data_IF_133197394454
#
_entry.id   IF_133197394454
#
_cell.length_a   1.000
_cell.length_b   1.000
_cell.length_c   1.000
_cell.angle_alpha   90.00
_cell.angle_beta   90.00
_cell.angle_gamma   90.00
#
_symmetry.space_group_name_H-M   'P 1'
#
loop_
_entity.id
_entity.type
_entity.pdbx_description
1 polymer ?
#
# COMPACT_ATOMS: atom_id res chain seq x y z
N UNK A 1 28.27 -25.77 -16.54
CA UNK A 1 27.81 -26.17 -15.57
C UNK A 1 27.59 -25.03 -14.33
N UNK A 2 27.37 -23.99 -14.59
CA UNK A 2 26.89 -22.75 -13.49
C UNK A 2 25.33 -23.50 -12.09
N UNK A 3 26.45 -23.64 -11.49
CA UNK A 3 25.56 -23.69 -10.23
C UNK A 3 24.66 -23.06 -10.30
N UNK A 4 22.91 -23.12 -10.25
CA UNK A 4 22.44 -22.05 -10.33
C UNK A 4 21.70 -21.81 -8.81
N UNK A 5 21.89 -20.68 -8.05
CA UNK A 5 21.55 -20.24 -7.00
C UNK A 5 20.28 -21.06 -6.24
N UNK A 6 20.34 -21.50 -5.13
CA UNK A 6 18.72 -22.04 -4.43
C UNK A 6 17.70 -21.28 -4.83
N UNK A 7 18.04 -19.85 -4.31
CA UNK A 7 16.36 -18.85 -4.94
C UNK A 7 16.30 -19.04 -6.24
N UNK A 8 17.09 -19.00 -7.21
CA UNK A 8 16.72 -18.99 -8.78
C UNK A 8 16.20 -20.80 -8.55
N UNK A 9 16.18 -21.33 -8.41
CA UNK A 9 15.62 -22.96 -8.64
C UNK A 9 14.70 -22.64 -7.76
N UNK A 10 13.98 -22.03 -6.92
CA UNK A 10 12.84 -21.75 -5.90
C UNK A 10 11.67 -21.26 -6.64
N UNK A 11 12.05 -20.12 -7.31
CA UNK A 11 11.28 -19.19 -8.18
C UNK A 11 11.10 -19.84 -9.47
N UNK A 12 11.99 -20.45 -10.04
CA UNK A 12 11.74 -21.47 -11.59
C UNK A 12 10.65 -22.50 -11.04
N UNK A 13 10.94 -23.30 -10.18
CA UNK A 13 9.89 -24.33 -9.87
C UNK A 13 8.67 -23.79 -9.20
N UNK A 14 8.16 -22.61 -8.43
CA UNK A 14 7.27 -22.14 -8.07
C UNK A 14 6.90 -21.69 -9.52
N UNK A 15 7.47 -20.76 -10.38
CA UNK A 15 6.86 -20.56 -11.65
C UNK A 15 6.55 -21.61 -12.45
N UNK A 16 7.75 -22.96 -12.51
CA UNK A 16 6.74 -23.57 -13.35
C UNK A 16 5.33 -24.40 -12.67
N UNK A 17 5.24 -24.75 -11.71
CA UNK A 17 4.39 -25.18 -10.95
C UNK A 17 2.95 -24.40 -11.14
N UNK A 18 3.04 -23.04 -10.87
CA UNK A 18 1.81 -22.33 -11.31
C UNK A 18 1.55 -22.44 -12.89
N UNK A 19 2.35 -21.96 -13.53
CA UNK A 19 2.07 -22.11 -15.07
C UNK A 19 1.31 -23.61 -15.51
N UNK A 20 2.15 -24.99 -14.85
CA UNK A 20 1.45 -26.03 -15.05
C UNK A 20 0.15 -26.80 -14.42
N UNK A 21 -0.07 -25.86 -13.72
CA UNK A 21 -1.56 -25.67 -12.93
C UNK A 21 -2.48 -24.80 -12.85
N UNK A 22 -1.97 -23.88 -12.96
CA UNK A 22 -2.94 -22.76 -13.56
C UNK A 22 -3.31 -21.92 -12.37
N UNK A 23 -2.26 -22.07 -10.61
CA UNK A 23 -3.41 -21.85 -9.74
C UNK A 23 -2.23 -20.87 -8.65
N UNK A 24 -2.47 -20.41 -8.42
CA UNK A 24 -1.53 -19.29 -6.70
C UNK A 24 -0.57 -20.00 -6.42
N UNK A 25 0.31 -19.76 -5.98
CA UNK A 25 1.16 -20.35 -4.88
C UNK A 25 0.58 -20.03 -3.61
N UNK A 26 0.79 -21.36 -3.27
CA UNK A 26 0.66 -21.49 -1.92
C UNK A 26 1.53 -20.72 -0.75
N UNK A 27 1.80 -19.54 -0.92
CA UNK A 27 2.74 -18.43 0.00
C UNK A 27 2.08 -17.47 0.41
N UNK A 28 2.37 -17.12 1.81
CA UNK A 28 1.81 -15.75 2.06
C UNK A 28 3.15 -14.92 2.77
N UNK A 29 3.43 -13.66 2.22
CA UNK A 29 4.37 -12.53 2.05
C UNK A 29 4.00 -11.61 3.44
N UNK A 30 4.81 -11.58 4.00
CA UNK A 30 4.47 -9.95 4.70
C UNK A 30 5.95 -9.65 4.97
N UNK A 31 6.68 -8.31 5.36
CA UNK A 31 7.69 -7.88 5.46
C UNK A 31 7.40 -7.15 6.67
N UNK A 32 8.48 -7.35 7.54
CA UNK A 32 8.95 -6.70 8.48
C UNK A 32 10.16 -5.99 9.30
N UNK A 33 10.21 -5.32 10.44
CA UNK A 33 11.66 -4.73 10.76
C UNK A 33 12.29 -6.01 11.22
N UNK A 34 11.55 -6.95 11.98
CA UNK A 34 12.55 -8.34 12.59
C UNK A 34 11.88 -9.38 12.22
N UNK A 35 12.65 -11.02 12.88
CA UNK A 35 12.10 -12.01 12.44
C UNK A 35 10.39 -12.43 13.19
N UNK A 36 9.81 -13.41 12.53
CA UNK A 36 8.47 -13.80 13.66
C UNK A 36 8.69 -14.06 14.77
N UNK A 37 9.85 -14.44 15.41
CA UNK A 37 10.20 -14.60 16.69
C UNK A 37 10.11 -13.65 17.80
N UNK A 38 10.62 -12.58 17.09
CA UNK A 38 10.74 -11.43 17.95
C UNK A 38 9.67 -10.52 17.51
N UNK A 39 8.87 -11.09 17.05
CA UNK A 39 7.08 -10.08 17.01
C UNK A 39 6.93 -9.37 18.55
N UNK A 40 6.44 -8.24 18.44
CA UNK A 40 5.98 -7.77 19.57
C UNK A 40 4.10 -8.22 19.13
N UNK A 41 3.51 -8.76 20.23
CA UNK A 41 2.25 -8.81 20.40
C UNK A 41 1.33 -9.15 19.51
N UNK A 42 1.17 -7.60 19.45
CA UNK A 42 -0.15 -6.69 18.33
C UNK A 42 0.48 -7.49 16.59
N UNK A 43 1.60 -7.29 16.64
CA UNK A 43 2.00 -7.71 14.93
C UNK A 43 1.85 -9.62 15.19
N UNK A 44 2.71 -10.20 16.01
CA UNK A 44 2.14 -11.21 16.07
C UNK A 44 0.62 -11.76 16.23
N UNK A 45 -0.18 -11.52 17.09
CA UNK A 45 -1.63 -11.66 16.91
C UNK A 45 -2.59 -11.21 15.31
N UNK A 46 -1.83 -10.70 14.53
CA UNK A 46 -2.24 -10.08 13.42
C UNK A 46 -1.59 -11.54 12.15
N UNK A 47 -0.57 -11.48 12.69
CA UNK A 47 0.40 -12.64 11.72
C UNK A 47 -0.56 -13.65 12.32
N UNK A 48 -0.64 -14.36 12.85
CA UNK A 48 -1.12 -15.26 13.52
C UNK A 48 -2.42 -15.66 12.61
N UNK A 49 -3.17 -14.46 12.33
CA UNK A 49 -4.95 -14.98 12.00
C UNK A 49 -4.50 -15.78 10.45
N UNK A 50 -3.14 -15.32 9.58
CA UNK A 50 -3.27 -15.86 8.10
C UNK A 50 -2.64 -17.63 8.52
N UNK A 51 -1.98 -17.70 9.32
CA UNK A 51 -1.36 -19.10 9.75
C UNK A 51 -2.65 -20.19 9.96
N UNK A 52 -3.02 -19.50 10.86
CA UNK A 52 -4.42 -20.36 11.75
C UNK A 52 -5.63 -20.50 10.77
N UNK A 53 -5.54 -19.47 9.61
CA UNK A 53 -7.06 -19.18 8.51
C UNK A 53 -6.34 -20.32 7.23
N UNK A 54 -5.05 -20.55 7.22
CA UNK A 54 -4.61 -20.69 5.96
C UNK A 54 -3.53 -22.08 6.50
N UNK A 55 -3.77 -23.42 7.12
CA UNK A 55 -3.14 -23.98 7.32
C UNK A 55 -2.00 -24.78 6.03
N UNK A 56 -2.41 -24.69 5.12
CA UNK A 56 -1.82 -25.44 3.46
C UNK A 56 -0.61 -24.74 3.32
N UNK A 57 -0.95 -22.72 3.58
CA UNK A 57 0.29 -22.09 2.85
C UNK A 57 1.35 -21.88 4.01
N UNK A 58 2.55 -21.64 2.92
CA UNK A 58 4.01 -21.10 3.83
C UNK A 58 3.76 -19.75 3.67
N UNK A 59 4.14 -19.38 5.07
CA UNK A 59 4.23 -18.23 6.00
C UNK A 59 5.74 -17.74 5.43
N UNK A 60 6.25 -16.71 5.46
CA UNK A 60 7.09 -16.14 5.26
C UNK A 60 7.30 -14.39 5.56
N UNK A 61 8.40 -13.83 5.88
CA UNK A 61 8.57 -12.59 6.39
C UNK A 61 10.17 -12.21 5.91
N UNK A 62 10.18 -11.06 5.22
CA UNK A 62 11.23 -10.45 4.75
C UNK A 62 11.68 -9.57 5.96
N UNK A 63 12.44 -9.47 6.64
CA UNK A 63 12.83 -8.39 7.59
C UNK A 63 14.13 -7.39 7.11
N UNK A 64 14.62 -6.27 7.60
CA UNK A 64 15.47 -5.30 7.65
C UNK A 64 16.67 -6.47 7.35
N UNK A 65 16.67 -7.50 7.80
CA UNK A 65 18.39 -8.25 8.28
C UNK A 65 18.60 -9.25 6.43
N UNK A 66 17.51 -9.55 5.92
CA UNK A 66 17.53 -10.72 4.84
C UNK A 66 17.08 -10.03 3.43
N UNK A 67 16.35 -8.67 3.60
CA UNK A 67 15.50 -8.23 2.47
C UNK A 67 16.76 -7.97 1.32
N UNK A 68 17.91 -7.17 1.38
CA UNK A 68 18.77 -7.18 0.80
C UNK A 68 19.39 -8.57 -0.23
N UNK A 69 19.62 -9.15 0.80
CA UNK A 69 20.30 -10.37 0.05
C UNK A 69 19.12 -11.93 -0.44
N UNK A 70 17.70 -11.47 -0.10
CA UNK A 70 16.31 -12.04 -0.50
C UNK A 70 16.59 -11.43 -2.48
N UNK A 71 16.63 -9.88 -2.23
CA UNK A 71 16.88 -9.17 -3.50
C UNK A 71 17.77 -9.66 -4.77
N UNK A 72 18.99 -9.58 -3.77
CA UNK A 72 20.58 -9.81 -4.52
C UNK A 72 20.47 -11.26 -5.18
N UNK A 73 20.00 -12.30 -4.35
CA UNK A 73 19.45 -13.47 -4.65
C UNK A 73 18.45 -13.86 -6.27
N UNK A 74 17.26 -13.12 -6.38
CA UNK A 74 16.42 -13.58 -7.25
C UNK A 74 17.15 -12.25 -8.68
N UNK A 75 17.38 -11.62 -8.26
CA UNK A 75 17.83 -10.14 -8.92
C UNK A 75 18.91 -9.89 -9.70
N UNK A 76 19.86 -10.52 -8.70
CA UNK A 76 21.52 -10.26 -8.58
C UNK A 76 21.85 -11.20 -10.43
N UNK A 77 22.94 -11.54 -10.75
CA UNK A 77 23.28 -12.04 -11.91
C UNK A 77 23.21 -13.32 -11.97
N UNK A 78 22.45 -13.97 -11.04
CA UNK A 78 22.67 -15.68 -10.79
C UNK A 78 21.01 -16.03 -11.01
N UNK A 79 20.16 -14.77 -11.10
CA UNK A 79 18.38 -14.68 -11.16
C UNK A 79 17.77 -14.31 -12.37
N UNK A 80 17.24 -13.45 -11.94
CA UNK A 80 16.39 -12.23 -13.37
C UNK A 80 17.92 -11.37 -13.64
N UNK A 81 19.20 -11.65 -13.62
CA UNK A 81 20.23 -10.29 -14.09
C UNK A 81 19.37 -9.31 -14.01
N UNK A 82 19.33 -8.48 -13.23
CA UNK A 82 18.45 -7.24 -13.14
C UNK A 82 19.42 -6.35 -12.08
N UNK A 83 20.86 -6.10 -12.55
CA UNK A 83 21.79 -5.62 -11.76
C UNK A 83 21.29 -3.80 -11.13
N UNK A 84 20.42 -3.11 -11.91
CA UNK A 84 19.84 -1.92 -11.69
C UNK A 84 19.12 -2.07 -10.71
N UNK A 85 18.13 -3.15 -11.09
CA UNK A 85 16.72 -3.55 -9.38
C UNK A 85 18.06 -3.07 -8.40
N UNK A 86 18.97 -4.22 -8.33
CA UNK A 86 19.56 -4.91 -7.14
C UNK A 86 20.33 -3.12 -6.67
N UNK A 87 21.08 -2.42 -7.72
CA UNK A 87 21.54 -1.27 -7.27
C UNK A 87 20.45 -0.39 -6.72
N UNK A 88 19.38 0.09 -7.54
CA UNK A 88 18.62 0.96 -7.15
C UNK A 88 17.88 0.60 -5.26
N UNK A 89 17.27 -0.71 -5.26
CA UNK A 89 17.00 -1.39 -3.99
C UNK A 89 18.09 -0.81 -2.46
N UNK A 90 19.33 -1.23 -3.47
CA UNK A 90 20.34 -1.10 -1.90
C UNK A 90 20.39 0.57 -1.81
N UNK A 91 20.20 1.91 -2.42
CA UNK A 91 20.70 2.97 -2.62
C UNK A 91 19.39 3.42 -1.74
N UNK A 92 18.23 2.83 -2.00
CA UNK A 92 17.20 3.34 -1.16
C UNK A 92 17.08 3.24 0.55
N UNK A 93 17.24 4.72 0.86
CA UNK A 93 17.03 5.11 2.68
C UNK A 93 15.95 5.02 3.28
N UNK A 94 14.77 5.66 2.58
CA UNK A 94 13.21 6.18 2.43
C UNK A 94 12.68 4.51 2.48
N UNK A 95 12.62 3.70 3.65
CA UNK A 95 11.80 2.87 4.49
C UNK A 95 10.75 2.56 3.62
N UNK A 96 9.90 3.57 3.82
CA UNK A 96 8.14 2.87 3.05
C UNK A 96 8.34 2.59 1.30
N UNK A 97 9.28 3.50 0.81
CA UNK A 97 9.65 3.23 -0.49
C UNK A 97 10.23 1.99 -0.88
N UNK A 98 11.37 1.45 0.23
CA UNK A 98 11.65 0.27 -0.28
C UNK A 98 10.94 -1.17 0.23
N UNK A 99 9.86 -1.03 1.48
CA UNK A 99 8.73 -1.74 1.81
C UNK A 99 7.88 -1.91 0.27
N UNK A 100 7.35 -0.90 -0.09
CA UNK A 100 6.33 -0.86 -1.25
C UNK A 100 7.49 -1.49 -2.57
N UNK A 101 8.41 -1.33 -2.61
CA UNK A 101 9.91 -2.13 -3.90
C UNK A 101 9.78 -4.00 -3.57
N UNK A 102 10.06 -3.67 -2.51
CA UNK A 102 10.13 -4.99 -1.79
C UNK A 102 8.65 -5.79 -2.54
N UNK A 103 7.91 -5.70 -1.86
CA UNK A 103 6.60 -6.39 -2.22
C UNK A 103 6.71 -6.99 -4.00
N UNK A 104 6.49 -5.39 -4.39
CA UNK A 104 6.56 -5.88 -5.62
C UNK A 104 7.43 -7.23 -6.39
N UNK A 105 8.91 -6.99 -6.13
CA UNK A 105 9.76 -7.65 -6.38
C UNK A 105 9.07 -8.85 -5.63
N UNK A 106 9.26 -9.61 -4.66
CA UNK A 106 9.12 -11.08 -4.43
C UNK A 106 7.60 -11.02 -4.87
N UNK A 107 6.63 -10.72 -5.13
CA UNK A 107 5.47 -11.05 -5.61
C UNK A 107 5.65 -10.84 -7.61
N UNK A 108 6.68 -10.79 -8.29
CA UNK A 108 7.06 -11.18 -9.55
C UNK A 108 7.93 -12.82 -9.24
N UNK A 109 8.84 -12.83 -8.36
CA UNK A 109 9.49 -13.68 -7.75
C UNK A 109 8.82 -14.69 -7.69
N UNK A 110 7.87 -14.81 -6.64
CA UNK A 110 7.60 -15.84 -5.96
C UNK A 110 6.15 -16.12 -6.31
N UNK A 111 5.25 -15.11 -6.45
CA UNK A 111 4.12 -14.62 -6.50
C UNK A 111 3.13 -15.01 -4.69
N UNK A 112 1.62 -15.58 -5.10
CA UNK A 112 1.21 -15.90 -3.96
C UNK A 112 -0.04 -14.96 -3.57
N UNK A 113 0.24 -14.57 -1.82
CA UNK A 113 -0.28 -13.67 -1.23
C UNK A 113 0.70 -12.12 -0.73
N UNK A 114 0.51 -10.96 -0.75
CA UNK A 114 1.05 -10.24 0.41
C UNK A 114 0.11 -9.31 0.73
N UNK A 115 0.41 -9.31 2.30
CA UNK A 115 -0.02 -8.65 2.88
C UNK A 115 1.06 -7.69 3.93
N UNK A 116 -0.04 -6.45 4.66
CA UNK A 116 1.24 -5.83 5.64
C UNK A 116 0.80 -6.64 6.83
N UNK A 117 1.95 -6.45 7.71
CA UNK A 117 1.83 -6.89 8.61
C UNK A 117 0.64 -6.30 9.77
N UNK A 118 0.08 -5.19 9.79
CA UNK A 118 -1.45 -4.96 10.46
C UNK A 118 -2.65 -5.41 9.54
N UNK A 119 -2.22 -6.49 8.95
CA UNK A 119 -3.44 -7.00 8.23
C UNK A 119 -3.91 -8.05 8.71
N UNK A 120 -5.31 -8.05 9.69
CA UNK A 120 -5.65 -9.50 9.94
C UNK A 120 -6.65 -9.62 8.73
N UNK A 121 -6.41 -11.00 8.54
CA UNK A 121 -6.88 -12.27 7.76
C UNK A 121 -8.52 -12.56 8.30
N UNK A 122 -9.89 -12.22 8.22
CA UNK A 122 -11.33 -12.35 8.45
C UNK A 122 -11.23 -13.82 8.18
N UNK A 123 -11.03 -14.03 6.56
CA UNK A 123 -11.34 -15.63 6.03
C UNK A 123 -10.51 -15.66 5.32
N UNK A 124 -9.96 -17.56 4.95
CA UNK A 124 -8.96 -17.96 4.51
C UNK A 124 -9.04 -17.78 2.79
N UNK A 125 -8.56 -17.80 2.15
CA UNK A 125 -7.44 -17.10 0.74
C UNK A 125 -7.99 -17.37 -0.02
N UNK A 126 -8.44 -19.41 0.22
CA UNK A 126 -10.03 -20.09 -0.35
C UNK A 126 -10.80 -19.28 -0.77
N UNK A 127 -11.58 -18.04 -0.23
CA UNK A 127 -12.35 -16.87 -0.45
C UNK A 127 -12.48 -15.73 -1.13
N UNK A 128 -11.02 -15.59 -1.73
CA UNK A 128 -10.62 -14.35 -2.22
C UNK A 128 -11.23 -14.61 -3.34
N UNK A 129 -11.24 -16.15 -4.39
CA UNK A 129 -11.72 -15.82 -5.46
C UNK A 129 -13.62 -16.45 -5.16
N UNK A 130 -14.37 -15.91 -5.69
CA UNK A 130 -15.77 -16.16 -5.13
C UNK A 130 -15.81 -17.48 -6.57
N UNK A 131 -16.75 -18.36 -6.24
CA UNK A 131 -17.11 -19.73 -6.73
C UNK A 131 -17.67 -19.64 -8.07
N UNK A 132 -17.98 -18.46 -8.49
CA UNK A 132 -18.18 -18.42 -9.90
C UNK A 132 -17.16 -17.94 -10.74
N UNK A 133 -16.37 -18.10 -10.48
CA UNK A 133 -14.48 -18.05 -11.27
C UNK A 133 -14.09 -18.98 -10.58
N UNK A 134 -13.25 -19.18 -12.18
CA UNK A 134 -12.36 -19.88 -12.07
C UNK A 134 -11.31 -19.89 -12.08
N UNK A 135 -10.49 -20.28 -10.90
CA UNK A 135 -8.82 -20.09 -10.38
C UNK A 135 -8.02 -19.51 -11.42
N UNK A 136 -8.22 -20.84 -12.75
CA UNK A 136 -7.20 -21.16 -13.69
C UNK A 136 -7.26 -19.79 -14.67
N UNK A 137 -8.76 -18.79 -14.58
CA UNK A 137 -8.64 -18.30 -15.48
C UNK A 137 -8.37 -16.27 -14.89
N UNK A 138 -8.00 -16.66 -13.74
CA UNK A 138 -7.39 -15.47 -12.51
C UNK A 138 -5.80 -15.36 -12.55
N UNK A 139 -4.93 -14.74 -12.92
CA UNK A 139 -4.12 -14.43 -12.64
C UNK A 139 -3.59 -13.65 -11.00
N UNK A 140 -4.40 -12.50 -11.12
CA UNK A 140 -4.07 -11.55 -9.63
C UNK A 140 -5.39 -11.20 -9.39
N UNK A 141 -5.67 -11.40 -7.70
CA UNK A 141 -6.55 -10.72 -7.58
C UNK A 141 -6.18 -9.54 -6.38
N UNK A 142 -6.67 -8.33 -6.40
CA UNK A 142 -7.09 -7.00 -6.10
C UNK A 142 -8.42 -6.64 -5.02
N UNK A 143 -8.14 -5.65 -3.73
CA UNK A 143 -9.27 -4.90 -3.72
C UNK A 143 -9.36 -3.30 -4.00
N UNK A 144 -10.12 -2.97 -4.35
CA UNK A 144 -10.28 -1.54 -4.24
C UNK A 144 -10.13 -0.58 -2.75
N UNK A 145 -9.22 0.13 -2.71
CA UNK A 145 -9.23 0.73 -1.44
C UNK A 145 -9.79 1.79 -1.08
N UNK A 146 -9.78 3.06 -2.39
CA UNK A 146 -10.57 4.12 -2.43
C UNK A 146 -11.17 4.38 -3.70
N UNK A 147 -12.24 4.60 -3.39
CA UNK A 147 -13.32 4.81 -4.68
C UNK A 147 -14.44 6.36 -4.36
N UNK A 148 -13.64 7.29 -4.69
CA UNK A 148 -13.81 8.75 -4.59
C UNK A 148 -13.72 9.64 -5.91
N UNK A 149 -14.12 9.14 -7.19
CA UNK A 149 -13.69 9.61 -8.57
C UNK A 149 -14.44 10.89 -8.21
N UNK A 150 -15.55 11.75 -7.71
CA UNK A 150 -15.59 13.22 -7.26
C UNK A 150 -15.05 14.16 -7.27
N UNK A 151 -13.81 13.42 -6.51
CA UNK A 151 -12.60 14.43 -5.99
C UNK A 151 -11.59 14.18 -7.24
N UNK A 152 -11.14 13.40 -8.26
CA UNK A 152 -10.62 13.57 -9.31
C UNK A 152 -9.56 14.56 -9.71
N UNK A 153 -10.78 15.65 -10.29
CA UNK A 153 -9.68 17.36 -10.03
C UNK A 153 -9.25 17.97 -9.02
N UNK A 154 -9.35 17.32 -7.53
CA UNK A 154 -8.73 18.35 -6.35
C UNK A 154 -7.60 17.62 -6.43
N UNK A 155 -7.06 18.87 -6.19
CA UNK A 155 -5.32 19.43 -5.92
C UNK A 155 -4.49 18.89 -5.20
N UNK A 156 -5.19 17.95 -4.33
CA UNK A 156 -4.52 17.11 -2.96
C UNK A 156 -4.90 15.85 -3.26
N UNK A 157 -6.21 15.62 -3.28
CA UNK A 157 -7.16 14.77 -3.11
C UNK A 157 -7.09 13.55 -4.46
N UNK A 158 -6.88 13.87 -5.90
CA UNK A 158 -7.35 13.45 -6.78
C UNK A 158 -6.05 12.28 -7.38
N UNK A 159 -5.46 12.56 -6.79
CA UNK A 159 -4.24 11.73 -7.10
C UNK A 159 -3.88 10.34 -6.75
N UNK A 160 -5.31 10.14 -4.88
CA UNK A 160 -4.88 9.17 -4.36
C UNK A 160 -6.72 8.40 -4.23
N UNK A 161 -7.70 8.87 -4.86
CA UNK A 161 -9.31 9.42 -4.88
C UNK A 161 -9.53 7.72 -5.47
N UNK A 162 -9.08 7.50 -6.70
CA UNK A 162 -8.63 6.09 -7.29
C UNK A 162 -8.49 5.07 -6.71
N UNK A 163 -8.25 4.19 -6.29
CA UNK A 163 -7.20 3.32 -5.63
C UNK A 163 -7.49 1.76 -5.29
N UNK A 164 -6.18 0.62 -5.74
CA UNK A 164 -6.89 -0.35 -5.77
C UNK A 164 -5.37 -0.50 -4.58
N UNK A 165 -5.79 -1.50 -3.85
CA UNK A 165 -5.47 -2.21 -2.51
C UNK A 165 -3.86 -2.31 -2.87
N UNK A 166 -3.02 -1.92 -2.40
CA UNK A 166 -1.38 -2.49 -2.59
C UNK A 166 -0.61 -3.03 -1.12
N UNK A 167 -1.93 -3.20 -0.31
CA UNK A 167 -1.79 -3.19 1.25
C UNK A 167 -1.63 -4.94 0.99
N UNK A 168 -2.45 -5.34 0.83
CA UNK A 168 -2.97 -7.14 0.24
C UNK A 168 -3.11 -7.29 -1.13
N UNK A 169 -2.74 -8.01 -1.48
CA UNK A 169 -2.98 -8.82 -2.98
C UNK A 169 -2.01 -9.95 -3.34
N UNK A 170 -2.97 -11.04 -4.15
CA UNK A 170 -2.56 -12.08 -4.60
C UNK A 170 -2.42 -11.89 -5.84
N UNK A 171 -0.77 -12.84 -6.51
CA UNK A 171 -0.63 -12.84 -8.08
C UNK A 171 -0.31 -14.05 -7.93
N UNK A 172 -0.11 -14.43 -9.62
CA UNK A 172 0.77 -15.54 -9.71
C UNK A 172 2.28 -14.97 -10.23
N UNK A 173 3.51 -15.82 -10.10
CA UNK A 173 4.83 -14.93 -10.27
C UNK A 173 4.71 -14.84 -11.59
N UNK A 174 5.74 -13.39 -12.11
CA UNK A 174 6.19 -13.18 -13.44
C UNK A 174 5.09 -12.67 -13.77
N UNK A 175 4.17 -12.17 -13.54
CA UNK A 175 3.07 -11.26 -14.43
C UNK A 175 3.54 -9.78 -15.11
N UNK A 176 3.36 -9.57 -15.96
CA UNK A 176 3.85 -8.92 -16.78
C UNK A 176 3.83 -7.05 -15.86
N UNK A 177 2.57 -7.04 -15.84
CA UNK A 177 2.06 -5.63 -14.75
C UNK A 177 3.15 -5.45 -13.48
N UNK A 178 3.64 -6.35 -12.51
CA UNK A 178 4.65 -6.31 -11.69
C UNK A 178 6.31 -6.32 -12.36
N UNK A 179 6.60 -6.56 -12.93
CA UNK A 179 7.71 -6.06 -13.80
C UNK A 179 7.92 -4.68 -14.46
N UNK A 180 6.40 -4.08 -15.21
CA UNK A 180 5.89 -2.94 -15.40
C UNK A 180 5.79 -1.78 -13.63
N UNK A 181 5.19 -2.21 -13.60
CA UNK A 181 5.54 -1.43 -11.98
C UNK A 181 6.79 -1.14 -11.48
N UNK A 182 7.79 -2.30 -11.53
CA UNK A 182 8.61 -2.05 -11.21
C UNK A 182 9.99 -1.12 -11.84
N UNK A 183 10.17 -1.40 -13.45
CA UNK A 183 10.87 -0.44 -14.13
C UNK A 183 10.01 1.07 -13.98
N UNK A 184 8.28 1.25 -13.60
CA UNK A 184 8.14 2.66 -13.56
C UNK A 184 8.85 3.32 -12.09
N UNK A 185 9.14 2.32 -11.38
CA UNK A 185 9.47 3.04 -10.45
C UNK A 185 10.91 3.41 -10.07
N UNK A 186 12.03 2.16 -10.81
CA UNK A 186 13.38 2.65 -11.08
C UNK A 186 13.43 3.65 -11.83
N UNK A 187 12.58 4.26 -12.71
CA UNK A 187 12.31 5.59 -13.85
C UNK A 187 12.00 6.03 -13.00
N UNK A 188 10.88 6.34 -12.08
CA UNK A 188 10.48 7.44 -11.05
C UNK A 188 11.63 7.67 -10.12
N UNK A 189 12.44 6.78 -9.50
CA UNK A 189 13.00 7.66 -9.01
C UNK A 189 14.42 8.18 -9.16
N UNK A 190 14.59 7.57 -10.65
CA UNK A 190 16.26 8.09 -11.35
C UNK A 190 15.62 9.63 -11.86
N UNK A 191 14.11 10.16 -12.03
CA UNK A 191 13.62 11.62 -12.32
C UNK A 191 13.42 11.87 -11.40
N UNK A 192 13.75 11.28 -10.00
CA UNK A 192 13.11 12.31 -9.03
C UNK A 192 14.56 12.92 -8.60
N UNK A 193 15.40 11.64 -8.60
CA UNK A 193 17.25 11.88 -8.18
C UNK A 193 17.47 13.40 -8.91
N UNK A 194 16.90 13.09 -10.27
CA UNK A 194 17.69 13.88 -11.35
C UNK A 194 17.35 15.36 -11.19
N UNK A 195 15.92 15.56 -10.68
CA UNK A 195 15.57 16.73 -10.33
C UNK A 195 15.38 17.54 -9.10
N UNK A 196 16.31 16.86 -8.30
CA UNK A 196 16.87 17.25 -7.11
C UNK A 196 17.95 17.54 -7.10
N UNK A 197 18.87 16.96 -8.14
CA UNK A 197 20.22 16.97 -8.52
C UNK A 197 20.68 16.07 -7.19
N UNK A 198 20.67 15.08 -6.49
CA UNK A 198 21.14 14.42 -5.41
C UNK A 198 20.65 12.67 -5.77
N UNK A 199 21.86 12.33 -5.06
CA UNK A 199 21.70 10.36 -4.98
C UNK A 199 20.15 10.01 -4.95
N UNK A 200 20.13 8.71 -5.49
CA UNK A 200 18.58 8.06 -4.98
C UNK A 200 18.64 7.97 -3.33
N UNK A 201 20.28 8.12 -2.76
CA UNK A 201 20.24 7.71 -1.24
C UNK A 201 19.67 8.70 -0.48
N UNK A 202 19.65 10.13 -0.74
CA UNK A 202 19.68 11.31 -0.53
C UNK A 202 18.50 11.83 -0.92
N UNK A 203 17.30 11.12 -1.84
CA UNK A 203 15.84 11.94 -2.49
C UNK A 203 15.53 12.18 -1.08
N UNK A 204 14.71 13.26 -1.60
CA UNK A 204 13.59 13.82 0.15
C UNK A 204 12.12 13.59 -0.57
N UNK A 205 11.32 13.34 -0.41
CA UNK A 205 9.49 12.81 -0.67
C UNK A 205 8.91 13.72 0.31
N UNK A 206 8.08 14.22 -0.29
CA UNK A 206 6.81 14.11 0.24
C UNK A 206 5.55 13.04 0.46
N UNK A 207 4.67 13.03 0.95
CA UNK A 207 3.71 12.41 1.32
C UNK A 207 3.08 11.62 -0.04
N UNK A 208 2.52 13.07 -1.03
CA UNK A 208 1.81 12.05 -2.33
C UNK A 208 3.11 12.05 -3.37
N UNK A 209 4.58 12.26 -3.24
CA UNK A 209 5.40 11.78 -4.29
C UNK A 209 5.42 10.06 -3.73
N UNK A 210 5.21 9.71 -2.39
CA UNK A 210 5.69 8.12 -1.89
C UNK A 210 3.73 7.64 -2.71
N UNK A 211 2.94 7.89 -2.35
CA UNK A 211 1.91 7.18 -3.12
C UNK A 211 2.01 7.18 -4.40
N UNK A 212 2.42 8.34 -5.11
CA UNK A 212 2.01 8.30 -6.76
C UNK A 212 3.37 7.66 -7.01
N UNK A 213 4.92 7.24 -6.65
CA UNK A 213 5.60 6.59 -7.42
C UNK A 213 5.70 5.52 -6.90
N UNK A 214 5.59 5.14 -5.55
CA UNK A 214 5.28 3.62 -5.34
C UNK A 214 4.39 2.92 -4.67
N UNK A 215 3.68 3.98 -3.89
CA UNK A 215 2.23 3.44 -3.39
C UNK A 215 1.12 3.25 -4.02
N UNK A 216 0.10 3.65 -3.87
CA UNK A 216 -1.31 2.63 -4.33
C UNK A 216 -1.74 3.17 -5.40
N UNK A 217 -1.03 5.06 -6.10
CA UNK A 217 -1.56 5.26 -7.08
C UNK A 217 -0.35 5.03 -8.45
N UNK A 218 0.76 4.63 -7.79
CA UNK A 218 1.80 3.95 -8.74
C UNK A 218 1.19 2.20 -9.58
N UNK A 219 0.64 1.43 -8.17
CA UNK A 219 0.29 0.07 -8.14
C UNK A 219 -1.02 0.02 -9.23
N UNK A 220 -2.22 1.42 -8.95
CA UNK A 220 -3.56 1.58 -9.64
C UNK A 220 -2.92 1.62 -11.32
N UNK A 221 -1.84 2.58 -11.68
CA UNK A 221 -1.96 3.17 -12.95
C UNK A 221 -1.26 1.93 -13.30
N UNK A 222 -0.23 0.88 -12.70
CA UNK A 222 0.08 0.24 -13.70
C UNK A 222 -0.59 -1.40 -13.75
N UNK A 223 -1.91 -1.29 -13.06
CA UNK A 223 -2.94 -2.61 -12.95
C UNK A 223 -3.70 -1.97 -14.35
N UNK A 224 -4.14 -1.07 -14.18
CA UNK A 224 -5.09 -0.05 -15.45
C UNK A 224 -4.21 -0.14 -16.74
N UNK A 225 -3.33 0.37 -17.10
CA UNK A 225 -2.45 -0.45 -18.13
C UNK A 225 -2.34 -1.75 -18.46
N UNK A 226 -2.00 -2.54 -17.54
CA UNK A 226 -2.15 -4.12 -17.91
C UNK A 226 -3.58 -4.48 -18.21
N UNK A 227 -4.80 -3.89 -17.49
CA UNK A 227 -5.96 -4.13 -17.96
C UNK A 227 -6.39 -4.19 -19.24
N UNK A 228 -6.12 -2.23 -19.57
CA UNK A 228 -5.66 -2.14 -20.94
C UNK A 228 -5.33 -2.88 -22.24
N UNK A 229 -4.11 -3.29 -22.47
CA UNK A 229 -3.17 -3.99 -22.81
C UNK A 229 -3.66 -5.28 -23.12
N UNK A 230 -3.83 -5.88 -21.81
CA UNK A 230 -4.48 -7.13 -22.41
C UNK A 230 -5.96 -7.25 -22.85
N UNK A 231 -7.09 -6.48 -22.29
CA UNK A 231 -8.52 -6.22 -23.17
C UNK A 231 -8.19 -5.94 -24.72
N UNK A 232 -7.49 -5.00 -24.94
CA UNK A 232 -7.21 -4.06 -26.01
C UNK A 232 -8.09 -3.12 -26.42
N UNK A 233 -8.59 -2.75 -25.11
CA UNK A 233 -9.66 -1.31 -24.88
C UNK A 233 -9.01 -0.94 -23.67
N UNK A 234 -9.71 0.98 -23.58
CA UNK A 234 -9.59 1.44 -22.34
C UNK A 234 -10.27 0.73 -21.24
N UNK A 235 -9.77 0.88 -20.62
CA UNK A 235 -10.01 1.26 -18.75
C UNK A 235 -10.09 2.00 -18.40
N UNK A 236 -11.42 2.88 -17.94
CA UNK A 236 -11.35 3.83 -16.89
C UNK A 236 -12.03 3.35 -15.51
N UNK A 237 -11.64 4.18 -14.21
CA UNK A 237 -12.01 3.87 -13.27
C UNK A 237 -13.53 3.63 -13.38
N UNK A 238 -14.19 4.17 -13.71
CA UNK A 238 -15.82 4.18 -13.77
C UNK A 238 -16.24 2.42 -14.10
N UNK A 239 -15.47 1.48 -14.71
CA UNK A 239 -15.49 0.58 -14.46
C UNK A 239 -15.38 -0.14 -12.95
N UNK A 240 -15.03 0.33 -12.08
CA UNK A 240 -14.79 -0.29 -10.51
C UNK A 240 -15.62 0.72 -9.76
N UNK A 241 -15.94 1.91 -10.18
CA UNK A 241 -17.22 2.56 -9.66
C UNK A 241 -18.09 2.07 -8.85
N UNK A 242 -18.47 2.36 -7.66
CA UNK A 242 -20.05 1.63 -6.80
C UNK A 242 -19.70 -0.20 -7.08
N UNK A 243 -19.00 -0.36 -7.31
CA UNK A 243 -18.57 -2.17 -7.26
C UNK A 243 -19.71 -2.73 -6.21
N UNK A 244 -20.82 -3.29 -6.89
CA UNK A 244 -21.40 -4.42 -5.98
C UNK A 244 -20.80 -5.67 -5.77
N UNK A 245 -20.28 -6.35 -6.49
CA UNK A 245 -19.54 -7.34 -6.59
C UNK A 245 -17.79 -7.49 -7.41
N UNK A 246 -17.55 -8.28 -7.25
CA UNK A 246 -16.08 -8.51 -7.82
C UNK A 246 -16.38 -8.86 -8.94
N UNK A 247 -15.01 -8.08 -10.23
CA UNK A 247 -15.41 -8.19 -11.32
C UNK A 247 -13.36 -8.54 -11.57
N UNK A 248 -14.00 -8.96 -13.32
CA UNK A 248 -12.24 -10.03 -13.62
C UNK A 248 -12.50 -8.98 -15.14
N UNK A 249 -11.18 -8.55 -15.54
CA UNK A 249 -10.75 -8.07 -16.53
C UNK A 249 -9.63 -8.09 -16.71
N UNK A 250 -9.31 -8.53 -17.59
CA UNK A 250 -8.14 -9.21 -18.08
C UNK A 250 -7.02 -10.17 -17.57
N UNK A 251 -7.98 -10.93 -16.77
CA UNK A 251 -7.03 -11.68 -15.95
C UNK A 251 -7.32 -11.39 -14.42
N UNK A 252 -7.52 -10.32 -14.06
CA UNK A 252 -7.34 -9.32 -12.74
C UNK A 252 -8.57 -9.56 -12.74
N UNK A 253 -8.67 -10.05 -11.30
CA UNK A 253 -10.05 -9.93 -10.41
C UNK A 253 -9.68 -8.68 -9.33
N UNK A 254 -11.02 -8.31 -9.89
CA UNK A 254 -11.13 -7.00 -8.85
C UNK A 254 -12.28 -7.09 -7.84
N UNK A 255 -11.82 -6.72 -6.22
CA UNK A 255 -13.31 -7.26 -5.61
C UNK A 255 -13.11 -5.99 -4.92
N UNK A 256 -14.73 -5.81 -3.98
CA UNK A 256 -15.55 -4.69 -3.72
C UNK A 256 -14.33 -3.70 -2.56
N UNK A 257 -14.79 -2.93 -2.42
CA UNK A 257 -13.93 -1.74 -1.22
C UNK A 257 -14.65 -2.83 0.35
N UNK A 258 -15.77 -3.21 0.69
CA UNK A 258 -15.91 -4.28 1.51
C UNK A 258 -15.07 -5.06 1.41
N UNK A 259 -14.58 -5.96 0.64
CA UNK A 259 -13.64 -7.24 0.63
C UNK A 259 -12.46 -6.75 1.41
N UNK A 260 -11.56 -6.20 1.19
CA UNK A 260 -10.46 -5.64 1.42
C UNK A 260 -10.68 -4.52 2.61
N UNK A 261 -11.02 -3.48 2.15
CA UNK A 261 -10.79 -2.32 2.75
C UNK A 261 -11.86 -2.11 3.70
N UNK A 262 -12.64 -2.86 4.15
CA UNK A 262 -14.33 -2.60 5.05
C UNK A 262 -13.48 -1.54 6.21
N UNK A 263 -14.74 -0.88 6.67
CA UNK A 263 -15.13 -0.51 8.13
C UNK A 263 -14.09 0.95 8.01
N UNK A 264 -13.96 1.24 6.81
CA UNK A 264 -13.31 3.13 6.16
C UNK A 264 -14.28 4.01 6.15
N UNK A 265 -14.50 5.24 6.68
CA UNK A 265 -15.43 6.28 6.39
C UNK A 265 -15.70 6.55 5.36
N UNK A 266 -15.80 6.03 4.49
CA UNK A 266 -16.04 6.46 2.90
C UNK A 266 -16.01 5.26 2.00
N UNK A 267 -16.29 5.75 0.50
CA UNK A 267 -16.22 4.44 -0.52
C UNK A 267 -17.01 3.39 -0.10
N UNK A 268 -18.40 3.66 0.71
CA UNK A 268 -19.53 2.49 0.87
C UNK A 268 -18.69 1.30 1.48
N UNK A 269 -17.38 1.48 2.50
CA UNK A 269 -16.71 0.14 2.83
C UNK A 269 -17.40 -1.05 3.44
N UNK A 270 -18.66 -0.56 4.06
CA UNK A 270 -19.51 -1.52 4.89
C UNK A 270 -18.95 -1.69 6.18
N UNK A 271 -18.38 -2.85 6.87
CA UNK A 271 -18.39 -3.21 8.23
C UNK A 271 -17.51 -4.40 8.37
N UNK A 272 -16.39 -4.35 9.08
CA UNK A 272 -15.51 -5.72 9.86
C UNK A 272 -16.34 -7.48 9.69
N UNK A 273 -17.80 -7.16 9.96
CA UNK A 273 -18.40 -7.68 10.66
C UNK A 273 -19.49 -8.52 8.90
N UNK A 274 -19.20 -8.07 7.78
CA UNK A 274 -19.34 -8.54 7.09
C UNK A 274 -19.23 -9.73 6.19
N UNK A 275 -20.27 -10.49 5.86
CA UNK A 275 -19.99 -11.62 5.36
C UNK A 275 -18.66 -11.68 3.94
N UNK A 276 -18.32 -10.43 3.59
CA UNK A 276 -18.05 -10.29 2.23
C UNK A 276 -16.42 -9.98 2.73
N UNK A 277 -16.21 -9.14 3.81
CA UNK A 277 -15.14 -8.58 4.43
C UNK A 277 -14.35 -10.01 4.62
N UNK A 278 -12.87 -9.83 3.80
CA UNK A 278 -11.97 -10.84 4.04
C UNK A 278 -10.59 -10.44 4.57
N UNK A 279 -10.50 -9.17 5.15
CA UNK A 279 -9.40 -8.90 5.88
C UNK A 279 -9.43 -7.79 6.19
N UNK A 280 -8.77 -7.27 7.33
CA UNK A 280 -9.00 -6.16 8.06
C UNK A 280 -7.67 -4.78 8.41
N UNK A 281 -7.57 -3.96 7.64
CA UNK A 281 -6.24 -3.25 8.03
C UNK A 281 -6.27 -2.27 9.58
N UNK A 282 -5.81 -2.26 10.05
CA UNK A 282 -5.33 -1.78 11.43
C UNK A 282 -5.11 -0.34 11.31
N UNK A 283 -3.70 0.25 9.77
CA UNK A 283 -3.83 1.65 9.87
C UNK A 283 -2.48 1.72 11.07
N UNK A 284 -1.87 1.06 11.47
CA UNK A 284 -0.86 1.42 12.75
C UNK A 284 0.85 1.34 13.10
N UNK A 285 0.69 0.06 12.06
CA UNK A 285 2.07 -0.52 12.05
C UNK A 285 3.30 0.52 11.46
N UNK A 286 3.04 0.69 10.54
CA UNK A 286 4.52 1.66 9.41
C UNK A 286 4.67 3.34 10.12
N UNK A 287 3.61 3.84 10.75
CA UNK A 287 3.85 5.71 11.18
C UNK A 287 4.33 5.99 9.99
N UNK A 288 4.77 5.87 8.85
CA UNK A 288 5.64 6.42 7.63
C UNK A 288 5.21 7.85 7.39
N UNK A 289 4.15 8.07 7.37
CA UNK A 289 3.50 9.65 7.06
C UNK A 289 3.36 10.50 7.84
N UNK A 290 4.84 9.84 9.48
CA UNK A 290 5.33 11.34 10.06
C UNK A 290 6.73 11.48 9.78
N UNK A 291 6.84 10.44 8.73
CA UNK A 291 8.49 10.73 8.01
C UNK A 291 8.50 11.75 6.86
N UNK A 292 7.04 11.40 5.86
CA UNK A 292 6.68 11.84 4.97
C UNK A 292 5.19 12.87 4.91
N UNK A 293 5.51 13.80 5.82
CA UNK A 293 4.53 14.27 6.17
C UNK A 293 3.11 14.63 5.03
N UNK A 294 2.20 14.93 5.42
CA UNK A 294 1.08 15.41 4.13
C UNK A 294 1.09 16.84 4.33
N UNK A 295 0.62 17.47 3.23
CA UNK A 295 0.30 18.95 3.06
C UNK A 295 -0.67 20.00 4.38
N UNK A 296 0.28 20.33 5.02
CA UNK A 296 -0.85 20.99 6.49
C UNK A 296 -1.41 22.57 6.03
N UNK A 297 -2.34 22.46 5.72
CA UNK A 297 -2.16 23.99 5.62
C UNK A 297 -1.77 24.65 6.88
N UNK A 298 -1.26 26.22 7.28
CA UNK A 298 -0.69 26.53 8.34
C UNK A 298 -2.17 26.73 9.39
N UNK A 299 -3.14 26.98 9.10
CA UNK A 299 -4.30 27.27 10.10
C UNK A 299 -5.34 26.41 10.01
N UNK A 300 -5.51 25.18 8.79
CA UNK A 300 -6.66 24.68 9.01
C UNK A 300 -6.34 23.39 8.87
N UNK A 301 -4.61 23.02 8.69
CA UNK A 301 -4.40 21.48 8.92
C UNK A 301 -4.09 20.88 7.45
N UNK A 302 -4.75 19.35 7.83
CA UNK A 302 -4.58 18.53 6.62
C UNK A 302 -5.66 18.84 6.26
N UNK A 303 -6.10 18.55 4.76
CA UNK A 303 -7.65 18.02 4.14
C UNK A 303 -8.17 16.48 4.73
N UNK A 304 -6.98 15.86 4.67
CA UNK A 304 -7.23 14.34 5.11
C UNK A 304 -8.14 14.07 6.22
N UNK A 305 -8.06 15.10 6.93
CA UNK A 305 -9.29 14.82 8.16
C UNK A 305 -10.87 15.24 7.96
N UNK A 306 -10.93 15.38 6.65
CA UNK A 306 -12.54 15.57 6.34
C UNK A 306 -12.68 14.18 6.13
N UNK A 307 -11.97 13.28 5.79
CA UNK A 307 -11.99 11.65 5.58
C UNK A 307 -12.99 11.59 4.20
N UNK A 308 -12.95 12.54 3.21
CA UNK A 308 -13.55 12.42 2.00
C UNK A 308 -14.85 12.54 1.99
N UNK A 309 -15.25 13.13 3.49
CA UNK A 309 -16.51 14.06 3.18
C UNK A 309 -16.36 15.27 2.52
N UNK A 310 -17.29 15.54 1.22
CA UNK A 310 -17.44 16.42 0.45
C UNK A 310 -17.85 17.79 0.99
N UNK A 311 -18.51 17.76 2.03
CA UNK A 311 -19.00 19.29 3.07
C UNK A 311 -17.96 19.91 3.54
N UNK A 312 -16.87 18.95 3.96
CA UNK A 312 -16.05 19.04 4.67
C UNK A 312 -14.79 19.72 3.85
N UNK A 313 -14.09 19.09 2.89
CA UNK A 313 -13.34 19.19 1.51
C UNK A 313 -13.69 20.90 1.14
N UNK A 314 -14.98 20.52 0.99
CA UNK A 314 -15.05 21.92 0.34
C UNK A 314 -14.85 23.49 1.30
N UNK A 315 -15.73 22.94 2.45
CA UNK A 315 -15.33 23.85 3.81
C UNK A 315 -13.74 24.28 3.96
N UNK A 316 -13.02 23.41 3.73
CA UNK A 316 -11.55 23.15 3.57
C UNK A 316 -10.66 24.30 2.62
N UNK A 317 -11.51 24.10 1.03
CA UNK A 317 -11.36 24.96 -0.24
C UNK A 317 -11.16 26.07 -0.08
N UNK A 318 -12.78 25.96 0.74
CA UNK A 318 -13.45 27.65 0.51
C UNK A 318 -12.40 28.95 1.91
N UNK A 319 -12.23 27.59 2.79
CA UNK A 319 -11.27 28.44 3.69
C UNK A 319 -10.02 28.42 3.53
N UNK A 320 -9.19 27.98 2.79
CA UNK A 320 -7.53 28.29 2.00
C UNK A 320 -8.02 29.16 1.08
N UNK A 321 -8.74 29.39 0.39
CA UNK A 321 -8.87 29.95 -0.81
C UNK A 321 -9.33 31.47 -0.17
N UNK A 322 -10.03 31.58 0.61
CA UNK A 322 -10.08 32.89 1.34
C UNK A 322 -8.66 33.63 2.10
N UNK A 323 -8.07 32.67 2.70
CA UNK A 323 -7.02 32.68 3.10
C UNK A 323 -5.64 33.26 2.55
N UNK A 324 -5.61 32.53 1.36
CA UNK A 324 -4.74 32.58 -0.26
C UNK A 324 -5.03 34.17 -0.48
N UNK A 325 -6.39 34.73 -0.63
CA UNK A 325 -6.82 36.33 -0.85
C UNK A 325 -6.07 37.05 -0.27
N UNK A 326 -5.90 36.91 1.14
CA UNK A 326 -5.40 38.06 2.34
C UNK A 326 -4.40 38.54 2.10
N UNK A 327 -3.85 39.88 2.54
CA UNK A 327 -2.72 40.24 2.55
C UNK A 327 -1.93 39.76 3.49
N UNK A 328 -0.43 39.80 3.21
CA UNK A 328 0.48 38.88 4.03
C UNK A 328 0.91 39.31 5.57
N UNK A 329 -0.03 40.32 6.06
CA UNK A 329 0.09 41.21 7.50
C UNK A 329 -0.71 39.71 8.15
N UNK A 330 -2.07 39.97 7.32
CA UNK A 330 -3.26 39.32 7.89
C UNK A 330 -2.89 37.40 7.39
N UNK A 331 -2.84 37.12 6.83
CA UNK A 331 -2.00 35.99 6.98
C UNK A 331 -1.16 35.55 8.11
N UNK A 332 -0.13 35.92 8.64
CA UNK A 332 0.69 36.09 9.50
C UNK A 332 -0.41 36.19 10.84
N UNK A 333 -1.01 37.28 10.87
CA UNK A 333 -1.47 37.33 12.18
C UNK A 333 -2.75 36.28 12.24
N UNK A 334 -3.01 35.45 11.30
CA UNK A 334 -3.89 34.49 11.36
C UNK A 334 -3.26 33.20 12.08
N UNK A 335 -2.10 33.11 11.00
CA UNK A 335 -0.88 31.87 11.51
C UNK A 335 -0.69 31.89 13.12
N UNK A 336 -0.10 33.23 13.38
CA UNK A 336 0.11 33.46 15.15
C UNK A 336 -1.36 33.07 16.28
N UNK A 337 -2.36 33.61 15.67
CA UNK A 337 -3.38 33.19 16.23
C UNK A 337 -3.51 31.74 16.63
N UNK A 338 -3.36 31.12 15.67
CA UNK A 338 -3.92 30.07 15.45
C UNK A 338 -2.28 28.77 15.86
N UNK A 339 -1.34 29.33 15.92
CA UNK A 339 -0.19 28.80 16.78
C UNK A 339 -0.42 29.03 18.28
N UNK A 340 -0.69 30.69 18.39
CA UNK A 340 -0.89 30.61 20.40
C UNK A 340 -2.28 29.57 20.82
N UNK A 341 -3.22 29.42 19.84
CA UNK A 341 -4.66 28.74 20.35
C UNK A 341 -4.07 26.99 20.38
N UNK A 342 -2.84 26.07 19.59
CA UNK A 342 -2.37 24.94 19.54
C UNK A 342 -1.85 25.10 20.91
N UNK A 343 -0.95 25.44 21.20
CA UNK A 343 0.00 25.74 22.24
C UNK A 343 -0.85 25.83 23.39
N UNK A 344 -1.81 26.46 23.49
CA UNK A 344 -2.86 26.25 24.45
C UNK A 344 -3.60 25.25 25.07
N UNK A 345 -3.85 24.84 23.76
CA UNK A 345 -4.26 23.29 23.73
C UNK A 345 -3.63 21.96 24.20
N UNK A 346 -2.30 22.05 23.73
CA UNK A 346 -0.87 21.32 24.13
C UNK A 346 -0.40 21.30 26.05
N UNK A 347 -0.75 22.61 26.17
CA UNK A 347 -0.78 23.05 27.64
C UNK A 347 -1.20 22.40 28.61
N UNK A 348 -2.52 22.51 27.91
CA UNK A 348 -3.99 22.21 28.76
C UNK A 348 -3.94 20.46 28.60
N UNK A 349 -3.45 19.51 27.65
CA UNK A 349 -3.28 18.21 27.72
C UNK A 349 -2.24 17.75 28.64
N UNK A 350 -1.11 18.26 28.29
CA UNK A 350 -0.20 17.81 29.44
C UNK A 350 0.03 18.41 30.98
N UNK A 351 -1.30 18.87 31.44
CA UNK A 351 -1.85 19.23 32.58
C UNK A 351 -2.18 18.31 33.77
N UNK A 352 -2.97 16.90 32.64
CA UNK A 352 -4.02 16.41 33.50
C UNK A 352 -3.08 14.92 33.87
N UNK A 353 -2.62 14.96 35.25
CA UNK A 353 -1.89 13.61 35.76
C UNK A 353 -3.13 12.52 35.77
N UNK A 354 -3.43 11.20 35.10
CA UNK A 354 -4.01 9.93 35.10
C UNK A 354 -4.49 9.83 36.75
N UNK A 355 -5.55 10.23 36.80
CA UNK A 355 -6.28 9.58 38.60
C UNK A 355 -7.09 8.03 38.38
N UNK A 356 -5.81 7.41 39.41
CA UNK A 356 -6.82 6.00 39.55
C UNK A 356 -5.61 5.45 40.37
N UNK A 357 -4.77 5.50 41.36
CA UNK A 357 -4.32 4.67 42.30
C UNK A 357 -4.88 4.97 43.42
N UNK A 358 -6.17 4.59 44.24
CA UNK A 358 -6.39 4.86 45.43
C UNK A 358 -5.98 3.56 46.68
N UNK A 359 -4.92 3.95 47.36
CA UNK A 359 -4.62 3.20 48.09
C UNK A 359 -5.11 3.61 48.99
N UNK A 360 -6.10 2.81 49.68
CA UNK A 360 -6.62 2.32 50.70
C UNK A 360 -5.84 2.07 52.32
N UNK A 361 -5.56 2.23 53.13
CA UNK A 361 -4.63 1.60 54.25
C UNK A 361 -4.53 0.60 54.65
#
# INVERSE_FOLDING_TARGET
>A
MTAGSLGEFSAEVTYHASMASGRFPKKIWQTWKVDPLDFEERDLTTARTWIMKNPDHRYEVLTDQNDLYYVETYFGPAGFNRPDIVHAYKSLTARIVKADLLRYLVMYAEGGIYTDIDVEALKPIERFIPSRYNEKDVDMVIGIEIDQPEFRDHSILGGKCESFCQWTFMSKPRLPVMMRLINNILKWLNDVSARQGVSISEIQLDFDEVISGTGPSAFTRAIMEEMAARTGEEVHWDCFHNLGESKLVGGILVLTVEAFAAGQGHSDSGNHNAKTALVKHHYHASGWPTTHPRYTHPVYGEVEKCNWDANCVREWDENKTAFDALSPEEQASQIAMKEAADAAVMATEAGFPAAGQLTIP
#
